data_IF_808065723391
#
_entry.id   IF_808065723391
#
_cell.length_a   1.000
_cell.length_b   1.000
_cell.length_c   1.000
_cell.angle_alpha   90.00
_cell.angle_beta   90.00
_cell.angle_gamma   90.00
#
_symmetry.space_group_name_H-M   'P 1'
#
loop_
_entity.id
_entity.type
_entity.pdbx_description
1 polymer ?
#
# COMPACT_ATOMS: atom_id res chain seq x y z
N UNK A 1 -21.72 -1.25 19.23
CA UNK A 1 -21.65 -0.60 17.96
C UNK A 1 -20.11 -0.89 17.12
N UNK A 2 -21.13 -1.30 15.88
CA UNK A 2 -19.95 -1.77 14.73
C UNK A 2 -19.05 -0.67 14.31
N UNK A 3 -17.49 -0.99 14.50
CA UNK A 3 -16.71 -0.09 14.00
C UNK A 3 -16.26 -0.34 12.80
N UNK A 4 -17.09 0.61 11.82
CA UNK A 4 -16.94 0.78 10.11
C UNK A 4 -15.51 1.11 9.88
N UNK A 5 -15.43 0.07 8.85
CA UNK A 5 -14.18 -0.47 8.53
C UNK A 5 -14.18 0.58 7.34
N UNK A 6 -13.24 1.65 7.89
CA UNK A 6 -12.99 3.07 6.61
C UNK A 6 -12.05 2.34 5.61
N UNK A 7 -12.46 2.16 4.70
CA UNK A 7 -11.92 1.28 3.19
C UNK A 7 -11.15 3.00 2.65
N UNK A 8 -11.00 3.86 3.16
CA UNK A 8 -10.37 4.73 2.73
C UNK A 8 -8.61 4.97 2.58
N UNK A 9 -8.26 4.81 4.18
CA UNK A 9 -7.35 5.35 4.46
C UNK A 9 -5.64 4.58 4.79
N UNK A 10 -5.87 2.88 3.91
CA UNK A 10 -4.87 2.37 4.57
C UNK A 10 -4.08 1.69 3.44
N UNK A 11 -3.07 1.40 3.20
CA UNK A 11 -1.86 1.41 1.76
C UNK A 11 -1.63 -0.84 2.03
N UNK A 12 -1.52 -1.34 0.87
CA UNK A 12 -1.35 -2.62 0.95
C UNK A 12 -0.01 -3.10 0.44
N UNK A 13 0.72 -3.53 1.25
CA UNK A 13 2.27 -4.50 0.79
C UNK A 13 1.96 -5.68 0.76
N UNK A 14 2.98 -6.41 -0.37
CA UNK A 14 2.88 -7.73 -0.21
C UNK A 14 4.36 -7.84 -0.52
N UNK A 15 4.80 -9.04 0.43
CA UNK A 15 5.97 -9.27 -0.01
C UNK A 15 5.63 -11.16 -0.74
N UNK A 16 6.70 -11.78 -1.90
CA UNK A 16 6.66 -12.70 -2.24
C UNK A 16 7.71 -13.46 -2.79
N UNK A 17 7.53 -14.59 -3.00
CA UNK A 17 9.15 -15.27 -4.28
C UNK A 17 8.29 -15.46 -5.07
N UNK A 18 9.22 -14.82 -6.62
CA UNK A 18 8.93 -15.18 -7.85
C UNK A 18 9.70 -16.62 -8.20
N UNK A 19 8.96 -16.99 -8.93
CA UNK A 19 9.58 -18.25 -9.95
C UNK A 19 11.11 -18.92 -9.83
N UNK A 20 11.82 -17.41 -9.99
CA UNK A 20 13.12 -17.45 -10.00
C UNK A 20 13.82 -17.72 -8.22
N UNK A 21 12.91 -17.99 -7.57
CA UNK A 21 13.00 -18.25 -5.73
C UNK A 21 13.46 -16.56 -5.42
N UNK A 22 13.48 -15.78 -6.15
CA UNK A 22 13.93 -13.73 -5.56
C UNK A 22 12.92 -13.48 -4.43
N UNK A 23 13.03 -13.14 -3.58
CA UNK A 23 12.11 -12.23 -2.93
C UNK A 23 11.81 -11.00 -3.43
N UNK A 24 10.28 -10.37 -3.61
CA UNK A 24 10.05 -9.64 -4.53
C UNK A 24 9.08 -9.03 -3.05
N UNK A 25 9.09 -7.43 -3.22
CA UNK A 25 7.70 -6.56 -2.84
C UNK A 25 6.98 -5.74 -3.71
N UNK A 26 6.08 -5.47 -3.53
CA UNK A 26 5.07 -4.82 -4.39
C UNK A 26 4.23 -3.91 -3.16
N UNK A 27 3.88 -2.66 -3.62
CA UNK A 27 3.11 -2.04 -2.67
C UNK A 27 1.92 -1.36 -3.50
N UNK A 28 0.91 -1.37 -2.84
CA UNK A 28 -0.27 -0.13 -3.44
C UNK A 28 -0.87 0.83 -2.21
N UNK A 29 -1.21 2.21 -3.26
CA UNK A 29 -1.31 3.10 -1.88
C UNK A 29 -3.23 2.96 -1.84
N UNK A 30 -3.49 3.57 -1.11
CA UNK A 30 -4.97 3.33 -0.33
C UNK A 30 -5.72 3.87 -1.43
N UNK A 31 -5.33 4.50 -2.32
CA UNK A 31 -6.34 5.36 -3.09
C UNK A 31 -6.90 4.60 -4.33
N UNK A 32 -5.50 3.75 -4.76
CA UNK A 32 -5.53 2.64 -5.94
C UNK A 32 -6.47 1.29 -5.67
N UNK A 33 -7.04 0.55 -4.23
CA UNK A 33 -7.51 0.08 -4.29
C UNK A 33 -9.24 0.22 -4.38
N UNK A 34 -9.67 1.48 -3.44
CA UNK A 34 -10.46 2.10 -3.44
C UNK A 34 -10.97 2.68 -4.88
N UNK A 35 -10.16 3.33 -5.74
CA UNK A 35 -10.39 3.81 -6.85
C UNK A 35 -10.60 2.81 -8.15
N UNK A 36 -10.27 1.74 -7.71
CA UNK A 36 -10.63 0.55 -8.91
C UNK A 36 -11.71 -0.13 -8.17
N UNK A 37 -12.25 -0.30 -7.29
CA UNK A 37 -13.05 -1.15 -6.20
C UNK A 37 -12.53 -2.82 -6.47
N UNK A 38 -11.82 -2.75 -6.09
CA UNK A 38 -10.52 -3.79 -6.02
C UNK A 38 -11.26 -4.78 -5.11
N UNK A 39 -11.35 -6.28 -5.13
CA UNK A 39 -11.00 -6.89 -3.76
C UNK A 39 -10.00 -6.92 -3.28
N UNK A 40 -9.81 -7.76 -1.98
CA UNK A 40 -8.56 -8.45 -1.67
C UNK A 40 -7.46 -9.53 -2.52
N UNK A 41 -8.52 -9.93 -3.44
CA UNK A 41 -7.84 -11.20 -3.76
C UNK A 41 -7.43 -10.33 -5.57
N UNK A 42 -8.41 -9.43 -6.30
CA UNK A 42 -7.83 -8.50 -7.15
C UNK A 42 -6.89 -7.75 -6.66
N UNK A 43 -6.80 -7.26 -6.13
CA UNK A 43 -5.61 -6.53 -5.46
C UNK A 43 -4.33 -7.43 -5.54
N UNK A 44 -3.95 -8.34 -4.82
CA UNK A 44 -2.89 -8.79 -4.47
C UNK A 44 -2.52 -9.72 -6.07
N UNK A 45 -3.41 -9.68 -7.24
CA UNK A 45 -3.14 -10.47 -8.09
C UNK A 45 -2.37 -9.32 -9.32
N UNK A 46 -3.10 -8.22 -9.30
CA UNK A 46 -2.38 -6.80 -9.61
C UNK A 46 -0.97 -6.42 -8.88
N UNK A 47 -0.74 -7.25 -7.87
CA UNK A 47 0.16 -6.74 -7.39
C UNK A 47 1.87 -7.69 -7.37
N UNK A 48 1.24 -8.87 -7.48
CA UNK A 48 2.08 -9.55 -8.09
C UNK A 48 2.23 -9.60 -9.35
N UNK A 49 1.47 -9.10 -10.32
CA UNK A 49 2.11 -8.97 -11.92
C UNK A 49 2.44 -7.74 -11.46
N UNK A 50 2.57 -6.60 -11.12
CA UNK A 50 2.73 -5.47 -11.09
C UNK A 50 4.42 -5.17 -10.35
N UNK A 51 5.00 -6.73 -9.56
CA UNK A 51 6.01 -6.88 -8.62
C UNK A 51 6.63 -7.66 -9.66
N UNK A 52 6.26 -8.39 -10.71
CA UNK A 52 7.03 -8.56 -11.92
C UNK A 52 6.69 -10.65 -11.59
N UNK A 53 5.95 -11.05 -11.12
CA UNK A 53 5.44 -12.08 -11.11
C UNK A 53 4.63 -12.56 -12.10
N UNK A 54 5.33 -13.59 -13.02
CA UNK A 54 5.06 -13.79 -14.66
C UNK A 54 4.11 -15.53 -14.73
N UNK A 55 4.48 -16.11 -13.79
CA UNK A 55 3.53 -17.55 -13.68
C UNK A 55 2.45 -17.62 -12.99
N UNK A 56 1.94 -19.23 -13.18
CA UNK A 56 0.33 -18.65 -12.66
C UNK A 56 -0.44 -18.28 -11.04
N UNK A 57 -1.00 -17.72 -10.81
CA UNK A 57 -1.15 -17.21 -9.50
C UNK A 57 -2.29 -18.42 -8.70
N UNK A 58 -1.45 -19.39 -8.13
CA UNK A 58 -2.21 -20.24 -7.87
C UNK A 58 -2.76 -19.64 -6.63
N UNK A 59 -3.55 -20.33 -5.56
CA UNK A 59 -4.24 -20.30 -4.15
C UNK A 59 -2.52 -20.66 -2.91
N UNK A 60 -2.11 -21.40 -3.62
CA UNK A 60 -0.97 -21.56 -2.87
C UNK A 60 0.01 -20.29 -2.80
N UNK A 61 0.09 -20.15 -3.74
CA UNK A 61 1.08 -18.54 -4.35
C UNK A 61 0.29 -17.63 -3.27
N UNK A 62 -1.02 -17.13 -3.51
CA UNK A 62 -1.57 -16.20 -2.58
C UNK A 62 -1.38 -17.02 -0.94
N UNK A 63 -1.59 -17.80 -0.41
CA UNK A 63 -1.18 -17.94 0.67
C UNK A 63 0.47 -17.95 0.88
N UNK A 64 1.29 -18.07 0.89
CA UNK A 64 2.49 -17.69 0.44
C UNK A 64 3.09 -16.40 0.98
N UNK A 65 2.03 -15.52 0.23
CA UNK A 65 2.55 -13.84 0.40
C UNK A 65 2.18 -13.61 2.14
N UNK A 66 2.99 -12.43 1.92
CA UNK A 66 2.83 -11.48 3.46
C UNK A 66 2.38 -10.40 3.17
N UNK A 67 0.96 -10.48 3.41
CA UNK A 67 0.35 -9.10 3.50
C UNK A 67 0.62 -8.01 4.31
N UNK A 68 0.75 -6.72 4.37
CA UNK A 68 1.12 -5.72 5.68
C UNK A 68 0.19 -4.66 5.24
N UNK A 69 -0.88 -4.80 5.80
CA UNK A 69 -1.21 -3.45 5.89
C UNK A 69 -0.91 -2.14 6.41
N UNK A 70 -0.93 -1.29 5.63
CA UNK A 70 -0.13 0.29 6.85
C UNK A 70 -1.45 0.73 6.15
N UNK A 71 -1.58 1.45 7.51
CA UNK A 71 -2.10 2.91 7.43
C UNK A 71 -1.60 3.92 7.29
N UNK A 72 -1.30 5.08 6.19
CA UNK A 72 -0.61 6.26 6.04
C UNK A 72 -1.23 7.44 6.53
N UNK A 73 -0.84 8.10 7.47
CA UNK A 73 -1.31 9.31 7.73
C UNK A 73 -0.38 10.34 6.99
N UNK A 74 -1.33 10.73 5.96
CA UNK A 74 -0.97 12.03 5.10
C UNK A 74 -1.40 13.30 5.91
N UNK A 75 -0.05 13.64 6.24
CA UNK A 75 0.49 14.90 7.25
C UNK A 75 0.76 16.08 5.91
N UNK A 76 -0.57 16.61 5.32
CA UNK A 76 -0.58 17.60 4.44
C UNK A 76 -0.01 18.93 5.40
N UNK A 77 1.39 19.67 5.16
CA UNK A 77 1.12 20.54 5.94
C UNK A 77 1.38 21.72 4.46
N UNK A 78 0.29 22.86 4.37
CA UNK A 78 0.50 23.77 3.30
C UNK A 78 2.05 24.76 3.15
N UNK A 79 2.89 25.02 2.26
CA UNK A 79 4.28 25.45 2.44
C UNK A 79 3.92 26.75 3.28
N UNK A 80 2.58 27.52 3.29
CA UNK A 80 2.69 28.99 3.93
C UNK A 80 2.92 28.22 5.90
N UNK A 81 2.72 27.28 6.15
CA UNK A 81 3.00 26.90 7.56
C UNK A 81 4.64 26.87 7.88
N UNK A 82 5.21 26.21 6.82
CA UNK A 82 6.71 25.92 6.66
C UNK A 82 7.33 27.04 6.72
N UNK A 83 6.97 27.91 6.30
CA UNK A 83 7.53 29.39 6.12
C UNK A 83 7.33 30.66 7.43
N UNK A 84 6.47 30.72 8.19
CA UNK A 84 6.20 31.03 9.66
C UNK A 84 7.44 30.30 10.28
N UNK A 85 7.47 29.24 10.41
CA UNK A 85 8.82 28.97 11.66
C UNK A 85 10.24 29.12 11.40
N UNK A 86 10.46 29.70 9.83
CA UNK A 86 11.60 30.18 9.88
C UNK A 86 11.87 31.65 10.43
N UNK A 87 10.84 32.21 10.86
CA UNK A 87 10.86 34.06 11.07
C UNK A 87 11.32 34.40 12.49
N UNK A 88 10.78 33.50 13.25
CA UNK A 88 10.20 33.43 15.09
C UNK A 88 12.24 33.17 15.78
N UNK A 89 13.15 33.25 15.12
CA UNK A 89 14.21 32.78 15.74
C UNK A 89 15.55 34.02 15.58
N UNK A 90 14.59 35.11 15.94
CA UNK A 90 15.70 36.22 16.81
C UNK A 90 14.99 36.93 17.75
N UNK A 91 15.47 36.60 18.88
CA UNK A 91 15.93 37.54 19.64
C UNK A 91 16.74 36.82 21.25
#
# INVERSE_FOLDING_TARGET
>A
MDQGCDVGGNGIRIEFVNEKGHKKTATYLPEVATEQGWDRIQTIDSLLRKGGFKGPITPEVRKAIRLTRYRSEKITVSYSDYVAQKTNGHA
#
